data_IF_268076418922
#
_entry.id   IF_268076418922
#
_cell.length_a   1.000
_cell.length_b   1.000
_cell.length_c   1.000
_cell.angle_alpha   90.00
_cell.angle_beta   90.00
_cell.angle_gamma   90.00
#
_symmetry.space_group_name_H-M   'P 1'
#
loop_
_entity.id
_entity.type
_entity.pdbx_description
1 polymer ?
#
# COMPACT_ATOMS: atom_id res chain seq x y z
N UNK A 1 -22.31 7.21 -2.41
CA UNK A 1 -21.16 6.21 -1.95
C UNK A 1 -20.07 7.10 -1.28
N UNK A 2 -20.22 7.23 0.01
CA UNK A 2 -18.71 7.71 0.38
C UNK A 2 -17.50 6.96 0.22
N UNK A 3 -16.24 7.25 -0.11
CA UNK A 3 -14.97 6.67 -0.09
C UNK A 3 -14.72 5.30 0.94
N UNK A 4 -15.33 5.17 1.94
CA UNK A 4 -15.32 4.18 3.00
C UNK A 4 -16.23 3.02 3.11
N UNK A 5 -17.30 3.38 2.27
CA UNK A 5 -18.23 2.45 2.10
C UNK A 5 -17.38 1.91 0.73
N UNK A 6 -17.68 2.69 -0.01
CA UNK A 6 -16.96 1.83 -1.50
C UNK A 6 -14.92 1.11 -1.13
N UNK A 7 -14.26 1.81 -0.30
CA UNK A 7 -13.59 0.65 0.19
C UNK A 7 -13.77 -0.75 0.41
N UNK A 8 -14.84 -0.61 1.59
CA UNK A 8 -15.09 -1.71 2.29
C UNK A 8 -16.01 -2.75 1.10
N UNK A 9 -16.94 -2.54 0.24
CA UNK A 9 -16.97 -2.79 -0.94
C UNK A 9 -16.46 -3.80 -1.81
N UNK A 10 -15.30 -3.23 -2.42
CA UNK A 10 -14.19 -3.82 -2.72
C UNK A 10 -13.44 -5.18 -2.69
N UNK A 11 -13.50 -4.90 -0.66
CA UNK A 11 -12.60 -5.84 -0.18
C UNK A 11 -13.65 -6.48 0.33
N UNK A 12 -14.69 -6.28 0.44
CA UNK A 12 -15.76 -7.69 0.27
C UNK A 12 -15.56 -8.61 -0.57
N UNK A 13 -15.00 -8.54 -1.63
CA UNK A 13 -15.09 -9.38 -2.91
C UNK A 13 -13.76 -10.49 -2.81
N UNK A 14 -13.21 -9.84 -2.14
CA UNK A 14 -11.71 -10.70 -1.80
C UNK A 14 -11.80 -11.57 -0.19
N UNK A 15 -11.29 -12.67 -0.08
CA UNK A 15 -11.24 -13.29 1.18
C UNK A 15 -9.70 -12.78 1.53
N UNK A 16 -10.01 -11.57 1.99
CA UNK A 16 -9.01 -11.11 2.81
C UNK A 16 -9.16 -11.59 4.50
N UNK A 17 -8.32 -11.61 5.07
CA UNK A 17 -8.00 -11.89 6.54
C UNK A 17 -8.05 -11.17 7.60
N UNK A 18 -9.29 -10.94 8.10
CA UNK A 18 -9.86 -10.21 8.89
C UNK A 18 -8.97 -9.79 10.38
N UNK A 19 -8.32 -8.81 10.73
CA UNK A 19 -7.92 -8.70 12.09
C UNK A 19 -8.29 -8.49 12.97
N UNK A 20 -7.93 -9.08 13.95
CA UNK A 20 -8.76 -9.38 15.69
C UNK A 20 -8.29 -8.82 16.41
N UNK A 21 -7.26 -8.51 16.44
CA UNK A 21 -6.09 -8.30 17.51
C UNK A 21 -5.68 -6.78 17.26
N UNK A 22 -5.01 -5.83 18.14
CA UNK A 22 -4.31 -4.86 17.98
C UNK A 22 -3.05 -4.84 17.57
N UNK A 23 -3.18 -3.69 16.80
CA UNK A 23 -1.38 -3.34 16.50
C UNK A 23 -0.64 -3.66 16.96
N UNK A 24 0.49 -4.33 16.22
CA UNK A 24 1.97 -4.50 17.60
C UNK A 24 2.58 -3.20 17.02
N UNK A 25 2.60 -2.90 15.72
CA UNK A 25 3.24 -1.52 15.10
C UNK A 25 2.27 -0.28 15.43
N UNK A 26 2.63 0.96 15.81
CA UNK A 26 1.29 2.48 15.78
C UNK A 26 1.39 3.27 14.45
N UNK A 27 1.05 3.80 13.85
CA UNK A 27 0.93 4.95 12.72
C UNK A 27 1.94 5.37 13.13
N UNK A 28 1.73 5.84 14.75
CA UNK A 28 2.84 7.48 14.97
C UNK A 28 4.03 6.85 14.62
N UNK A 29 4.54 5.41 14.90
CA UNK A 29 5.71 5.16 14.91
C UNK A 29 6.19 4.68 13.05
N UNK A 30 5.25 4.15 12.51
CA UNK A 30 5.71 4.27 10.66
C UNK A 30 5.62 5.64 10.53
N UNK A 31 4.88 6.70 10.58
CA UNK A 31 4.64 7.70 10.43
C UNK A 31 6.27 8.67 10.65
N UNK A 32 7.24 8.55 11.65
CA UNK A 32 8.17 9.03 11.82
C UNK A 32 9.14 8.82 11.30
N UNK A 33 9.21 7.24 10.55
CA UNK A 33 10.48 6.62 9.90
C UNK A 33 9.83 7.49 8.42
N UNK A 34 8.86 7.58 7.92
CA UNK A 34 8.35 8.11 6.60
C UNK A 34 8.36 9.48 6.36
N UNK A 35 8.61 9.92 7.45
CA UNK A 35 8.15 11.71 7.50
C UNK A 35 6.66 12.08 7.13
N UNK A 36 5.77 12.00 6.71
CA UNK A 36 4.58 11.77 6.35
C UNK A 36 3.32 11.31 7.31
N UNK A 37 2.29 11.51 7.07
CA UNK A 37 0.73 10.95 7.72
C UNK A 37 0.42 10.21 7.06
N UNK A 38 -0.01 8.83 7.33
CA UNK A 38 -0.54 8.11 6.59
C UNK A 38 -1.79 8.43 6.28
N UNK A 39 -2.35 8.08 5.08
CA UNK A 39 -3.94 8.40 4.45
C UNK A 39 -4.70 7.49 5.17
N UNK A 40 -6.03 8.27 5.42
CA UNK A 40 -7.05 7.39 6.06
C UNK A 40 -7.66 6.21 6.24
N UNK A 41 -7.69 5.83 4.51
CA UNK A 41 -8.10 4.87 3.68
C UNK A 41 -7.58 3.72 4.06
N UNK A 42 -5.85 3.54 3.98
CA UNK A 42 -4.67 2.38 4.55
C UNK A 42 -4.52 2.22 5.75
N UNK A 43 -4.93 3.15 6.40
CA UNK A 43 -5.00 3.04 7.80
C UNK A 43 -6.49 2.27 8.28
N UNK A 44 -7.18 2.30 7.65
CA UNK A 44 -8.44 1.65 7.78
C UNK A 44 -8.36 0.34 7.06
N UNK A 45 -7.61 -0.02 6.21
CA UNK A 45 -7.24 -0.98 5.83
C UNK A 45 -6.58 -1.97 6.44
N UNK A 46 -4.76 -1.37 7.27
CA UNK A 46 -4.04 -2.19 8.02
C UNK A 46 -4.97 -2.19 9.40
N UNK A 47 -5.92 -1.06 10.11
CA UNK A 47 -6.63 -1.51 11.24
C UNK A 47 -8.09 -3.03 11.31
N UNK A 48 -8.19 -3.19 9.98
CA UNK A 48 -9.43 -4.41 10.17
C UNK A 48 -8.84 -5.03 9.04
N UNK A 49 -7.82 -5.36 8.59
CA UNK A 49 -6.93 -6.66 7.46
C UNK A 49 -5.58 -7.01 8.27
N UNK A 50 -5.14 -8.12 7.50
CA UNK A 50 -4.17 -8.39 7.53
C UNK A 50 -3.47 -8.57 6.51
N UNK A 51 -2.62 -9.24 5.95
CA UNK A 51 -2.39 -9.79 4.77
C UNK A 51 -3.13 -10.21 4.04
N UNK A 52 -2.74 -9.74 2.66
CA UNK A 52 -3.38 -10.64 1.26
C UNK A 52 -2.56 -10.28 0.18
N UNK A 53 -2.97 -11.84 -0.40
CA UNK A 53 -2.01 -12.26 -1.86
C UNK A 53 -3.57 -13.12 -3.00
N UNK A 54 -3.66 -12.46 -3.65
CA UNK A 54 -4.55 -12.87 -5.00
C UNK A 54 -4.67 -11.77 -6.08
N UNK A 55 -5.90 -12.42 -6.83
CA UNK A 55 -5.96 -11.57 -8.22
C UNK A 55 -7.01 -10.08 -7.46
N UNK A 56 -6.49 -9.38 -7.87
CA UNK A 56 -7.56 -7.76 -7.91
C UNK A 56 -7.57 -7.66 -9.47
N UNK A 57 -9.04 -7.67 -9.87
CA UNK A 57 -9.08 -7.58 -11.42
C UNK A 57 -8.49 -8.53 -12.03
N UNK A 58 -7.53 -8.36 -12.83
CA UNK A 58 -6.60 -9.25 -13.66
C UNK A 58 -5.16 -9.37 -12.69
N UNK A 59 -5.04 -8.76 -12.10
CA UNK A 59 -3.71 -8.08 -11.67
C UNK A 59 -3.32 -8.65 -10.20
N UNK A 60 -2.13 -9.83 -10.30
CA UNK A 60 -1.62 -10.18 -9.15
C UNK A 60 -0.99 -8.87 -8.16
N UNK A 61 -1.64 -9.37 -6.63
CA UNK A 61 -1.51 -8.02 -5.44
C UNK A 61 -1.00 -9.04 -4.24
N UNK A 62 -0.14 -8.58 -4.05
CA UNK A 62 0.07 -8.91 -2.37
C UNK A 62 0.49 -7.36 -1.49
N UNK A 63 -0.49 -7.57 -0.46
CA UNK A 63 -0.75 -6.61 0.31
C UNK A 63 0.38 -6.98 1.57
N UNK A 64 0.94 -6.30 2.29
CA UNK A 64 1.99 -6.68 2.99
C UNK A 64 1.13 -6.59 4.75
N UNK A 65 1.38 -7.15 5.85
CA UNK A 65 0.32 -6.93 7.34
C UNK A 65 1.71 -6.09 7.89
N UNK A 66 0.37 -4.93 8.48
CA UNK A 66 1.10 -3.41 8.97
C UNK A 66 1.80 -3.83 10.02
N UNK A 67 1.89 -5.07 10.79
CA UNK A 67 2.67 -5.57 12.02
C UNK A 67 3.80 -6.12 11.67
N UNK A 68 4.18 -6.01 10.31
CA UNK A 68 5.61 -6.15 10.21
C UNK A 68 6.44 -5.28 8.68
N UNK A 69 5.39 -4.41 8.87
CA UNK A 69 6.05 -3.43 7.58
C UNK A 69 7.11 -2.58 8.36
N UNK A 70 7.61 -2.16 9.26
CA UNK A 70 8.22 -1.82 9.47
C UNK A 70 10.06 -2.42 9.47
N UNK A 71 9.93 -3.84 9.63
CA UNK A 71 11.01 -4.97 9.83
C UNK A 71 10.92 -5.17 7.87
N UNK A 72 9.76 -5.28 7.56
CA UNK A 72 9.94 -5.72 5.64
C UNK A 72 10.51 -4.49 5.43
N UNK A 73 10.37 -3.15 4.85
CA UNK A 73 10.76 -2.07 4.76
C UNK A 73 12.36 -1.69 5.08
N UNK A 74 12.93 -2.17 6.49
CA UNK A 74 14.31 -2.04 7.02
C UNK A 74 15.03 -3.08 6.03
N UNK A 75 14.32 -4.67 5.80
CA UNK A 75 14.50 -5.37 5.19
C UNK A 75 15.28 -5.04 3.35
N UNK A 76 14.27 -4.60 3.39
CA UNK A 76 14.53 -3.94 1.63
C UNK A 76 15.15 -2.79 1.20
N UNK A 77 15.57 -2.01 2.58
CA UNK A 77 16.45 -0.56 2.79
C UNK A 77 15.53 -0.02 2.25
N UNK A 78 13.92 -0.15 1.99
CA UNK A 78 13.15 1.11 1.46
C UNK A 78 13.43 2.66 2.18
N UNK A 79 13.29 2.87 3.71
CA UNK A 79 13.37 3.90 4.50
C UNK A 79 15.06 4.44 4.47
N UNK A 80 15.90 3.49 3.71
CA UNK A 80 17.26 4.06 3.99
C UNK A 80 17.58 4.91 2.48
N UNK A 81 16.87 4.74 1.55
CA UNK A 81 16.97 5.01 0.41
C UNK A 81 16.01 6.04 -0.28
N UNK A 82 14.98 5.62 0.52
CA UNK A 82 13.62 6.54 -0.05
C UNK A 82 12.88 7.06 0.75
N UNK A 83 13.21 7.90 1.96
CA UNK A 83 12.86 8.58 3.12
C UNK A 83 11.60 8.84 3.34
N UNK A 84 10.34 9.29 2.13
CA UNK A 84 9.55 9.49 2.04
C UNK A 84 8.34 8.39 1.21
N UNK A 85 8.76 6.76 1.25
CA UNK A 85 8.04 5.69 0.88
C UNK A 85 7.68 5.00 1.82
N UNK A 86 6.64 4.52 1.73
CA UNK A 86 5.94 2.99 2.24
C UNK A 86 6.14 2.17 1.80
N UNK A 87 6.66 1.15 1.85
CA UNK A 87 6.36 -0.35 0.74
C UNK A 87 5.26 -1.01 1.47
N UNK A 88 4.03 -1.40 0.64
CA UNK A 88 3.10 -1.95 1.72
C UNK A 88 2.79 -3.11 0.90
N UNK A 89 3.21 -3.54 0.34
CA UNK A 89 3.03 -4.53 -1.24
C UNK A 89 3.87 -5.08 -2.66
N UNK A 90 3.70 -5.43 -3.06
CA UNK A 90 3.89 -5.65 -4.29
C UNK A 90 3.05 -6.46 -5.08
N UNK A 91 3.81 -7.03 -6.28
CA UNK A 91 2.55 -7.48 -7.54
C UNK A 91 2.98 -9.22 -7.87
N UNK A 92 3.71 -9.47 -6.73
CA UNK A 92 4.50 -11.18 -6.93
C UNK A 92 5.51 -11.09 -8.62
N UNK A 93 5.89 -10.12 -9.31
CA UNK A 93 6.28 -10.01 -10.24
C UNK A 93 8.00 -9.72 -10.17
N UNK A 94 8.38 -8.78 -9.08
CA UNK A 94 9.65 -8.21 -8.67
C UNK A 94 9.01 -6.87 -8.64
N UNK A 95 7.92 -6.59 -8.38
CA UNK A 95 7.94 -4.55 -7.82
C UNK A 95 6.85 -4.62 -6.92
N UNK A 96 7.37 -3.52 -5.93
CA UNK A 96 6.89 -3.34 -4.62
C UNK A 96 5.68 -2.62 -4.77
N UNK A 97 4.89 -2.23 -4.13
CA UNK A 97 3.43 -1.41 -3.88
C UNK A 97 3.94 -0.47 -3.22
N UNK A 98 3.78 1.07 -2.88
CA UNK A 98 4.27 1.80 -2.14
C UNK A 98 3.38 2.97 -2.11
N UNK A 99 3.01 3.47 -0.34
CA UNK A 99 2.58 4.95 -0.29
C UNK A 99 3.53 6.02 -0.32
N UNK A 100 4.13 6.97 -1.00
CA UNK A 100 4.78 7.92 -1.14
C UNK A 100 4.63 9.58 -1.21
N UNK A 101 5.40 10.30 -0.34
CA UNK A 101 4.88 11.73 -0.54
C UNK A 101 6.14 12.64 -0.94
N UNK A 102 6.38 12.56 -2.46
CA UNK A 102 7.19 13.46 -3.26
C UNK A 102 7.47 14.94 -2.81
N UNK A 103 6.45 15.39 -2.56
CA UNK A 103 6.12 17.12 -2.35
C UNK A 103 4.96 16.72 -1.05
N UNK A 104 5.21 18.10 -0.12
CA UNK A 104 4.23 18.10 0.88
C UNK A 104 3.33 17.54 0.43
N UNK A 105 2.04 16.75 1.22
CA UNK A 105 0.65 17.05 1.13
C UNK A 105 -0.09 16.22 -0.16
N UNK A 106 1.30 16.12 -1.05
CA UNK A 106 0.87 15.35 -2.54
C UNK A 106 1.08 13.36 -2.07
N UNK A 107 0.27 12.98 -1.85
CA UNK A 107 0.48 11.33 -1.71
C UNK A 107 -0.15 10.98 -3.29
N UNK A 108 0.62 9.72 -3.07
CA UNK A 108 0.54 8.94 -3.92
C UNK A 108 0.64 7.47 -3.89
N UNK A 109 0.28 6.52 -4.72
CA UNK A 109 0.64 4.85 -4.83
C UNK A 109 1.48 4.29 -5.91
N UNK A 110 2.36 3.96 -5.83
CA UNK A 110 3.58 3.73 -6.89
C UNK A 110 3.42 2.02 -7.21
N UNK A 111 3.60 1.71 -7.95
CA UNK A 111 4.55 0.21 -8.31
C UNK A 111 6.37 0.90 -8.44
N UNK A 112 6.98 -0.29 -8.24
CA UNK A 112 8.58 0.05 -8.53
C UNK A 112 8.99 -0.99 -8.22
N UNK A 113 10.11 -1.25 -9.22
CA UNK A 113 11.14 -2.18 -9.02
C UNK A 113 11.92 -2.08 -8.30
N UNK A 114 12.52 -3.30 -7.49
CA UNK A 114 13.43 -2.95 -6.20
C UNK A 114 15.13 -2.52 -6.56
N UNK A 115 14.80 -2.20 -7.77
CA UNK A 115 15.91 -1.22 -8.26
C UNK A 115 16.17 0.55 -7.48
N UNK A 116 16.65 0.61 -6.79
CA UNK A 116 16.38 1.94 -5.54
C UNK A 116 16.64 2.80 -6.56
N UNK A 117 15.40 3.40 -7.49
CA UNK A 117 15.62 4.43 -8.55
C UNK A 117 14.48 5.37 -8.59
N UNK A 118 14.24 6.86 -7.95
CA UNK A 118 12.77 7.29 -7.88
C UNK A 118 11.57 7.38 -9.44
N UNK A 119 13.35 7.51 -10.41
CA UNK A 119 12.54 7.58 -11.60
C UNK A 119 11.71 6.19 -12.11
N UNK A 120 12.00 5.31 -11.64
CA UNK A 120 11.17 3.84 -11.85
C UNK A 120 10.02 4.08 -11.18
N UNK A 121 9.46 5.10 -10.31
CA UNK A 121 8.30 4.59 -9.96
C UNK A 121 7.17 5.32 -10.90
N UNK A 122 6.36 4.02 -10.60
CA UNK A 122 4.74 4.56 -11.63
C UNK A 122 3.91 4.25 -10.81
N UNK A 123 3.29 5.95 -10.58
CA UNK A 123 1.76 5.59 -10.62
C UNK A 123 0.64 5.35 -10.85
N UNK A 124 -0.09 4.26 -9.17
CA UNK A 124 -0.76 3.54 -9.62
C UNK A 124 -1.84 3.83 -9.18
N UNK A 125 -2.14 4.85 -8.58
CA UNK A 125 -3.18 5.45 -7.79
C UNK A 125 -3.02 6.83 -7.15
N UNK A 126 -3.83 7.69 -6.64
CA UNK A 126 -3.90 9.08 -6.22
C UNK A 126 -4.06 8.27 -4.63
N UNK A 127 -4.41 7.52 -4.12
CA UNK A 127 -4.56 6.48 -2.94
C UNK A 127 -5.16 5.37 -2.82
N UNK A 128 -5.00 4.78 -1.50
CA UNK A 128 -5.38 3.21 -0.69
C UNK A 128 -6.66 3.04 -1.76
N UNK A 129 -7.69 3.64 -1.75
CA UNK A 129 -8.88 3.04 -2.01
C UNK A 129 -9.21 3.20 -3.72
N UNK A 130 -8.50 4.46 -4.33
CA UNK A 130 -8.67 4.64 -5.75
C UNK A 130 -7.20 3.47 -6.38
N UNK A 131 -6.14 3.22 -5.91
CA UNK A 131 -5.77 1.73 -6.54
C UNK A 131 -6.27 0.87 -6.15
N UNK A 132 -6.61 0.59 -5.49
CA UNK A 132 -7.97 -0.49 -5.69
C UNK A 132 -9.00 -1.09 -6.87
N UNK A 133 -9.91 0.34 -6.92
CA UNK A 133 -10.62 0.62 -7.74
C UNK A 133 -10.20 0.49 -9.01
N UNK A 134 -8.97 0.69 -9.41
CA UNK A 134 -8.66 0.82 -10.62
C UNK A 134 -8.23 -0.48 -11.06
N UNK A 135 -7.96 -1.50 -10.03
CA UNK A 135 -7.28 -2.11 -10.91
C UNK A 135 -8.97 -3.57 -10.84
N UNK A 136 -9.65 -2.97 -10.10
CA UNK A 136 -11.23 -3.60 -9.82
C UNK A 136 -12.23 -3.32 -10.89
N UNK A 137 -11.85 -2.15 -12.05
CA UNK A 137 -11.82 -1.70 -13.37
C UNK A 137 -11.25 -2.13 -14.67
N UNK A 138 -10.51 -2.96 -13.87
CA UNK A 138 -9.19 -3.81 -15.35
C UNK A 138 -8.67 -3.01 -15.90
N UNK A 139 -7.71 -1.43 -14.88
CA UNK A 139 -6.54 -1.44 -15.61
C UNK A 139 -5.65 -2.16 -14.75
N UNK A 140 -4.95 -2.26 -16.09
CA UNK A 140 -3.44 -3.38 -15.67
C UNK A 140 -2.40 -2.42 -14.84
N UNK A 141 -1.35 -2.72 -14.32
CA UNK A 141 -0.40 -1.95 -13.93
C UNK A 141 0.54 -1.30 -14.56
N UNK A 142 0.24 -1.23 -16.13
CA UNK A 142 1.49 -0.05 -17.01
C UNK A 142 0.24 0.72 -17.78
N UNK A 143 -0.88 0.93 -17.42
CA UNK A 143 -1.94 1.37 -18.30
C UNK A 143 -2.34 2.96 -17.71
#
# INVERSE_FOLDING_TARGET
MNSMEQFEEILSKYEIARRVNKLRVTFEEVEKIINFKLPDDYKTFASNYLEFEGLIGEENVRLWNFDEIIEINTGYQIFKYLPETLGIGGNGGGEYIAIEQPNEGELRIVLSPFIIEKEAHIEIGTSFTDFLERLENGKEWFD
#
